data_IF_219086847177
#
_entry.id   IF_219086847177
#
_cell.length_a   1.000
_cell.length_b   1.000
_cell.length_c   1.000
_cell.angle_alpha   90.00
_cell.angle_beta   90.00
_cell.angle_gamma   90.00
#
_symmetry.space_group_name_H-M   'P 1'
#
loop_
_entity.id
_entity.type
_entity.pdbx_description
1 polymer ?
#
# COMPACT_ATOMS: atom_id res chain seq x y z
N UNK A 1 9.52 -1.19 -12.69
CA UNK A 1 8.76 -1.70 -11.89
C UNK A 1 9.18 -2.59 -10.54
N UNK A 2 8.65 -1.62 -9.02
CA UNK A 2 8.76 -2.37 -8.34
C UNK A 2 7.77 -3.52 -7.54
N UNK A 3 8.22 -4.87 -6.79
CA UNK A 3 7.69 -5.78 -6.52
C UNK A 3 8.33 -5.69 -5.07
N UNK A 4 7.14 -6.24 -4.29
CA UNK A 4 7.41 -6.31 -2.52
C UNK A 4 7.91 -7.55 -2.47
N UNK A 5 9.46 -7.84 -2.10
CA UNK A 5 10.26 -9.06 -2.00
C UNK A 5 10.67 -8.82 -0.31
N UNK A 6 9.44 -9.87 0.48
CA UNK A 6 9.75 -10.15 1.88
C UNK A 6 9.08 -8.53 2.78
N UNK A 7 10.61 -8.06 3.31
CA UNK A 7 9.89 -6.44 3.96
C UNK A 7 10.76 -5.23 3.29
N UNK A 8 11.59 -5.35 1.91
CA UNK A 8 11.78 -4.85 1.06
C UNK A 8 11.02 -4.62 -0.25
N UNK A 9 10.88 -3.74 -1.14
CA UNK A 9 10.60 -3.12 -2.31
C UNK A 9 11.72 -3.44 -3.65
N UNK A 10 11.87 -4.17 -4.35
CA UNK A 10 12.80 -4.18 -5.18
C UNK A 10 12.25 -4.13 -6.40
N UNK A 11 13.80 -3.22 -7.55
CA UNK A 11 13.15 -3.20 -8.67
C UNK A 11 13.58 -3.95 -9.32
N UNK A 12 12.82 -4.95 -10.10
CA UNK A 12 13.62 -6.03 -11.54
C UNK A 12 14.68 -5.26 -12.56
N UNK A 13 14.20 -4.36 -12.89
CA UNK A 13 15.32 -3.78 -13.85
C UNK A 13 16.75 -3.21 -13.22
N UNK A 14 16.59 -2.26 -12.27
CA UNK A 14 17.87 -1.35 -11.76
C UNK A 14 18.30 -2.33 -9.99
N UNK A 15 17.67 -3.35 -10.00
CA UNK A 15 18.01 -4.09 -8.76
C UNK A 15 17.78 -3.08 -7.42
N UNK A 16 17.49 -1.82 -7.77
CA UNK A 16 17.15 -1.29 -6.57
C UNK A 16 16.19 -1.29 -5.45
N UNK A 17 16.09 -1.58 -3.88
CA UNK A 17 15.72 -1.42 -2.80
C UNK A 17 15.35 -0.56 -2.22
N UNK A 18 13.81 -0.34 -1.89
CA UNK A 18 13.54 0.74 -1.27
C UNK A 18 12.54 -0.17 -0.13
N UNK A 19 12.85 0.54 1.19
CA UNK A 19 11.30 -0.51 2.45
C UNK A 19 10.21 0.54 2.21
N UNK A 20 10.56 1.89 1.46
CA UNK A 20 9.60 3.18 2.01
C UNK A 20 9.08 3.10 0.72
N UNK A 21 8.64 2.32 -0.66
CA UNK A 21 8.11 2.90 -1.81
C UNK A 21 6.91 2.93 -2.00
N UNK A 22 6.03 2.08 -1.22
CA UNK A 22 5.09 1.97 -0.53
C UNK A 22 4.18 3.12 -0.52
N UNK A 23 4.95 4.16 0.10
CA UNK A 23 4.34 5.52 0.59
C UNK A 23 4.13 6.43 -0.93
N UNK A 24 4.95 6.08 -1.47
CA UNK A 24 5.16 7.04 -2.99
C UNK A 24 3.94 6.46 -3.69
N UNK A 25 3.87 5.16 -3.68
CA UNK A 25 3.03 4.08 -4.32
C UNK A 25 1.59 4.67 -3.79
N UNK A 26 1.33 5.39 -2.18
CA UNK A 26 0.42 5.33 -1.69
C UNK A 26 -0.33 6.66 -2.03
N UNK A 27 0.93 7.49 -2.10
CA UNK A 27 0.73 9.20 -2.66
C UNK A 27 -0.18 9.21 -4.15
N UNK A 28 0.73 8.26 -4.87
CA UNK A 28 0.01 8.25 -6.58
C UNK A 28 -1.28 7.86 -6.38
N UNK A 29 -1.48 7.00 -5.72
CA UNK A 29 -2.94 6.63 -5.50
C UNK A 29 -3.87 7.44 -5.36
N UNK A 30 -3.51 8.69 -3.89
CA UNK A 30 -3.91 9.93 -3.91
C UNK A 30 -4.87 10.60 -4.90
N UNK A 31 -3.92 11.02 -5.86
CA UNK A 31 -3.68 11.54 -6.41
C UNK A 31 -4.94 11.24 -7.92
N UNK A 32 -4.60 9.78 -8.07
CA UNK A 32 -5.69 9.01 -9.06
C UNK A 32 -7.13 9.15 -9.02
N UNK A 33 -7.00 8.77 -7.47
CA UNK A 33 -8.51 7.81 -6.86
C UNK A 33 -9.02 8.79 -5.55
N UNK A 34 -8.38 9.59 -4.92
CA UNK A 34 -8.68 10.78 -3.65
C UNK A 34 -8.34 9.68 -2.11
N UNK A 35 -8.02 10.31 -1.07
CA UNK A 35 -7.25 10.00 -0.37
C UNK A 35 -7.90 8.77 0.74
N UNK A 36 -9.04 8.59 -0.15
CA UNK A 36 -9.62 6.78 0.60
C UNK A 36 -9.21 6.03 0.36
N UNK A 37 -8.44 4.69 0.69
CA UNK A 37 -7.64 3.44 0.23
C UNK A 37 -8.83 2.06 1.50
N UNK A 38 -9.33 1.71 0.63
CA UNK A 38 -9.38 -0.35 1.27
C UNK A 38 -8.50 -0.88 0.82
N UNK A 39 -8.51 -1.98 1.89
CA UNK A 39 -7.50 -3.12 1.91
C UNK A 39 -7.45 -3.78 0.35
N UNK A 40 -8.52 -4.09 -0.28
CA UNK A 40 -8.63 -4.71 -1.82
C UNK A 40 -8.51 -4.09 -2.66
N UNK A 41 -8.46 -2.33 -2.39
CA UNK A 41 -8.09 -1.38 -3.61
C UNK A 41 -6.51 -1.13 -3.24
N UNK A 42 -5.39 -1.37 -2.19
CA UNK A 42 -4.89 -1.11 -2.03
C UNK A 42 -3.75 -2.45 -2.43
N UNK A 43 -4.99 -3.90 -2.24
CA UNK A 43 -4.02 -4.97 -2.46
C UNK A 43 -3.96 -4.88 -4.63
N UNK A 44 -4.46 -4.59 -4.93
CA UNK A 44 -4.97 -4.45 -6.57
C UNK A 44 -3.72 -3.69 -6.97
N UNK A 45 -3.37 -2.28 -6.58
CA UNK A 45 -2.91 -0.84 -6.87
C UNK A 45 -1.20 -1.29 -6.66
N UNK A 46 -1.03 -1.91 -5.21
CA UNK A 46 0.44 -2.72 -4.66
C UNK A 46 0.72 -4.01 -5.67
N UNK A 47 -0.24 -4.67 -5.91
CA UNK A 47 -0.07 -5.50 -6.60
C UNK A 47 0.43 -6.82 -5.61
N UNK A 48 -0.24 -6.98 -4.41
CA UNK A 48 -0.13 -7.80 -3.32
C UNK A 48 -1.49 -8.55 -2.99
N UNK A 49 -0.88 -9.98 -3.11
CA UNK A 49 -2.39 -10.98 -3.10
C UNK A 49 -2.63 -10.90 -1.40
N UNK A 50 -1.94 -10.91 -0.63
CA UNK A 50 -2.02 -11.15 0.83
C UNK A 50 -2.97 -9.83 1.34
N UNK A 51 -4.09 -10.59 1.85
CA UNK A 51 -4.44 -9.05 2.47
C UNK A 51 -3.92 -8.75 3.48
N UNK A 52 -3.07 -9.98 4.91
CA UNK A 52 -2.53 -9.55 5.95
C UNK A 52 -1.56 -8.80 5.77
N UNK A 53 -0.72 -9.48 4.56
CA UNK A 53 0.61 -7.75 4.32
C UNK A 53 -0.12 -6.59 3.90
N UNK A 54 -1.06 -6.41 3.06
CA UNK A 54 -1.06 -5.30 2.84
C UNK A 54 -1.74 -4.53 4.43
N UNK A 55 -2.43 -5.21 4.94
CA UNK A 55 -3.16 -4.59 6.46
C UNK A 55 -2.23 -3.88 7.40
N UNK A 56 -1.37 -4.89 7.16
CA UNK A 56 0.25 -4.38 7.76
C UNK A 56 1.27 -3.17 7.15
N UNK A 57 1.07 -3.32 5.91
CA UNK A 57 2.00 -1.83 5.15
C UNK A 57 0.88 -0.82 5.55
N UNK A 58 -0.52 -0.77 5.46
CA UNK A 58 -1.27 0.92 5.82
C UNK A 58 -1.34 1.09 7.21
N UNK A 59 -1.59 0.11 7.78
CA UNK A 59 -1.07 0.59 9.47
C UNK A 59 1.07 1.02 9.59
N UNK A 60 0.99 0.57 9.32
CA UNK A 60 2.61 0.50 9.37
C UNK A 60 3.33 1.78 8.68
N UNK A 61 2.11 2.19 7.53
CA UNK A 61 2.19 3.55 6.40
C UNK A 61 1.50 4.87 7.61
N UNK A 62 1.21 3.89 9.14
CA UNK A 62 0.50 5.52 9.63
C UNK A 62 -1.35 5.88 9.11
N UNK A 63 -1.44 5.26 8.53
CA UNK A 63 -3.17 5.64 7.94
C UNK A 63 -3.89 5.65 9.08
N UNK A 64 -4.58 6.56 8.98
CA UNK A 64 -5.94 6.45 10.01
C UNK A 64 -7.01 5.41 9.11
N UNK A 65 -7.56 4.41 10.12
CA UNK A 65 -8.53 3.14 10.00
C UNK A 65 -9.92 4.04 9.91
N UNK A 66 -10.63 3.90 9.31
CA UNK A 66 -12.24 4.06 9.44
C UNK A 66 -13.09 2.97 9.31
N UNK A 67 -13.80 2.99 10.74
CA UNK A 67 -14.53 1.71 10.13
C UNK A 67 -13.80 0.53 10.52
N UNK A 68 -14.71 -0.67 11.14
CA UNK A 68 -13.76 -2.01 11.71
C UNK A 68 -14.27 -3.35 11.53
N UNK A 69 -15.34 -3.22 10.04
CA UNK A 69 -15.79 -4.74 9.47
C UNK A 69 -15.43 -4.57 8.01
N UNK A 70 -15.78 -5.42 7.08
CA UNK A 70 -15.34 -5.26 5.70
C UNK A 70 -15.45 -4.12 5.09
N UNK A 71 -15.92 -3.16 5.28
CA UNK A 71 -15.81 -1.75 4.67
C UNK A 71 -15.06 -0.74 5.11
N UNK A 72 -14.20 -1.40 6.01
CA UNK A 72 -12.98 -1.05 6.88
C UNK A 72 -12.01 0.40 5.68
N UNK A 73 -11.84 1.26 5.42
CA UNK A 73 -11.44 2.35 4.62
C UNK A 73 -9.87 3.05 5.76
N UNK A 74 -8.70 3.54 4.91
CA UNK A 74 -8.01 4.17 5.00
C UNK A 74 -7.78 5.25 4.87
N UNK A 75 -7.34 6.32 5.41
CA UNK A 75 -7.11 7.68 4.83
C UNK A 75 -5.64 8.12 4.61
N UNK A 76 -5.66 8.30 3.56
CA UNK A 76 -4.17 8.85 3.12
C UNK A 76 -3.91 10.24 3.36
N UNK A 77 -3.06 11.00 4.28
CA UNK A 77 -2.63 12.05 4.71
C UNK A 77 -1.95 12.92 3.57
#
# INVERSE_FOLDING_TARGET
>A
MMVREKRNWRCHICNHQDSNAHFAALYEYKKIFGDEITNAAARSFLQIESSTVVKRILKNAGLKKIGENKGSKYIIS
#
